data_IF_066206357567
#
_entry.id   IF_066206357567
#
_cell.length_a   1.000
_cell.length_b   1.000
_cell.length_c   1.000
_cell.angle_alpha   90.00
_cell.angle_beta   90.00
_cell.angle_gamma   90.00
#
_symmetry.space_group_name_H-M   'P 1'
#
loop_
_entity.id
_entity.type
_entity.pdbx_description
1 polymer ?
2 water ?
#
# COMPACT_ATOMS: atom_id res chain seq x y z
N UNK A 22 32.49 -0.25 18.32
CA UNK A 22 32.29 0.76 17.29
C UNK A 22 30.87 0.70 16.74
N UNK A 23 30.11 1.76 16.99
CA UNK A 23 28.67 1.73 16.72
C UNK A 23 28.39 1.85 15.22
N UNK A 24 27.36 1.16 14.81
CA UNK A 24 27.05 0.92 13.44
C UNK A 24 26.05 1.94 12.92
N UNK A 25 26.46 2.55 11.82
CA UNK A 25 25.63 3.61 11.27
C UNK A 25 24.43 3.08 10.49
N UNK A 26 23.27 3.57 10.90
CA UNK A 26 22.01 3.22 10.24
C UNK A 26 21.28 4.48 9.81
N UNK A 27 20.98 4.61 8.53
CA UNK A 27 20.29 5.80 8.02
C UNK A 27 18.83 5.44 7.85
N UNK A 28 18.01 6.12 8.63
CA UNK A 28 16.55 5.99 8.54
C UNK A 28 16.01 7.07 7.62
N UNK A 29 15.28 6.70 6.59
CA UNK A 29 15.02 7.66 5.51
C UNK A 29 13.95 8.67 5.80
N UNK A 30 12.95 8.32 6.57
CA UNK A 30 11.79 9.19 6.82
C UNK A 30 11.13 8.80 8.15
N UNK A 31 10.33 9.63 8.79
CA UNK A 31 9.78 9.28 10.11
C UNK A 31 8.59 8.35 10.22
N UNK A 32 8.80 7.11 9.95
CA UNK A 32 7.83 6.07 9.72
C UNK A 32 7.27 5.38 10.95
N UNK A 33 7.91 5.51 12.09
CA UNK A 33 7.49 4.78 13.29
C UNK A 33 8.29 5.26 14.48
N UNK A 34 7.61 5.87 15.44
CA UNK A 34 8.25 6.29 16.68
C UNK A 34 8.95 5.11 17.34
N UNK A 35 8.27 3.99 17.45
CA UNK A 35 8.81 2.81 18.11
C UNK A 35 10.07 2.33 17.42
N UNK A 36 10.00 2.23 16.08
CA UNK A 36 11.19 1.79 15.37
C UNK A 36 12.41 2.69 15.55
N UNK A 37 12.14 3.99 15.52
CA UNK A 37 13.17 5.00 15.74
C UNK A 37 13.80 4.73 17.10
N UNK A 38 12.97 4.49 18.11
CA UNK A 38 13.46 4.26 19.48
C UNK A 38 14.34 3.01 19.53
N UNK A 39 13.85 1.97 18.85
CA UNK A 39 14.53 0.67 18.89
C UNK A 39 15.83 0.71 18.14
N UNK A 40 15.88 1.48 17.05
CA UNK A 40 17.14 1.64 16.33
C UNK A 40 18.11 2.50 17.10
N UNK A 41 17.62 3.54 17.73
CA UNK A 41 18.46 4.47 18.49
C UNK A 41 19.11 3.75 19.67
N UNK A 42 18.45 2.78 20.30
CA UNK A 42 18.96 2.00 21.41
C UNK A 42 20.10 1.08 20.92
N UNK A 43 20.06 0.63 19.67
CA UNK A 43 20.98 -0.39 19.21
C UNK A 43 22.15 0.01 18.33
N UNK A 44 21.95 1.09 17.60
CA UNK A 44 22.83 1.45 16.51
C UNK A 44 23.18 2.92 16.61
N UNK A 45 24.02 3.40 15.70
CA UNK A 45 24.19 4.84 15.51
C UNK A 45 23.18 5.31 14.47
N UNK A 46 22.07 5.87 14.95
CA UNK A 46 20.95 6.23 14.11
C UNK A 46 21.11 7.63 13.54
N UNK A 47 21.02 7.71 12.22
CA UNK A 47 20.92 8.96 11.49
C UNK A 47 19.50 9.10 10.95
N UNK A 48 18.91 10.26 11.20
CA UNK A 48 17.59 10.59 10.67
C UNK A 48 17.72 11.47 9.43
N UNK A 49 17.54 10.87 8.24
CA UNK A 49 17.87 11.61 7.03
C UNK A 49 17.04 12.86 6.87
N UNK A 50 15.78 12.80 7.26
CA UNK A 50 14.77 13.84 6.99
C UNK A 50 14.99 15.06 7.83
N UNK A 51 15.83 14.95 8.85
CA UNK A 51 16.12 16.09 9.74
C UNK A 51 17.31 16.90 9.24
N UNK A 52 18.05 16.38 8.28
CA UNK A 52 19.28 17.08 7.86
C UNK A 52 18.95 18.22 6.90
N UNK A 53 19.24 19.47 7.25
CA UNK A 53 18.99 20.57 6.29
C UNK A 53 19.83 20.57 5.03
N UNK A 54 21.00 19.97 4.98
CA UNK A 54 21.82 19.89 3.76
C UNK A 54 22.16 18.41 3.56
N UNK A 55 21.20 17.70 2.97
CA UNK A 55 21.29 16.26 2.88
C UNK A 55 22.48 15.78 2.06
N UNK A 56 22.84 16.47 0.98
CA UNK A 56 23.90 15.92 0.17
C UNK A 56 25.27 16.10 0.85
N UNK A 57 25.42 17.22 1.58
CA UNK A 57 26.54 17.48 2.45
C UNK A 57 26.67 16.38 3.51
N UNK A 58 25.49 16.10 4.06
CA UNK A 58 25.41 15.05 5.05
C UNK A 58 25.85 13.71 4.50
N UNK A 59 25.33 13.29 3.33
CA UNK A 59 25.77 11.99 2.81
C UNK A 59 27.26 11.92 2.53
N UNK A 60 27.83 13.05 2.06
CA UNK A 60 29.29 13.10 1.93
C UNK A 60 30.02 12.90 3.26
N UNK A 61 29.58 13.63 4.30
CA UNK A 61 30.16 13.56 5.64
C UNK A 61 30.05 12.12 6.15
N UNK A 62 28.96 11.42 5.86
CA UNK A 62 28.79 10.10 6.51
C UNK A 62 29.00 8.92 5.56
N UNK A 63 29.60 9.11 4.40
CA UNK A 63 29.80 8.05 3.42
C UNK A 63 30.50 6.83 3.99
N UNK A 64 31.48 7.09 4.86
CA UNK A 64 32.22 5.99 5.46
C UNK A 64 31.54 5.43 6.71
N UNK A 65 30.46 6.00 7.20
CA UNK A 65 29.93 5.54 8.48
C UNK A 65 28.64 4.75 8.31
N UNK A 66 27.97 4.85 7.16
CA UNK A 66 26.63 4.26 7.09
C UNK A 66 26.70 2.88 6.48
N UNK A 67 26.23 1.88 7.22
CA UNK A 67 26.29 0.49 6.78
C UNK A 67 24.93 -0.10 6.49
N UNK A 68 23.86 0.60 6.85
CA UNK A 68 22.47 0.17 6.64
C UNK A 68 21.57 1.36 6.40
N UNK A 69 20.54 1.09 5.61
CA UNK A 69 19.45 2.00 5.35
C UNK A 69 18.15 1.34 5.78
N UNK A 70 17.31 2.10 6.46
CA UNK A 70 15.95 1.66 6.79
C UNK A 70 15.00 2.58 6.00
N UNK A 71 14.16 1.97 5.16
CA UNK A 71 13.21 2.63 4.30
C UNK A 71 11.81 2.15 4.60
N UNK A 72 10.88 2.70 3.84
CA UNK A 72 9.49 2.27 3.86
C UNK A 72 8.92 2.54 2.47
N UNK A 73 7.61 2.62 2.32
CA UNK A 73 7.01 2.64 0.97
C UNK A 73 7.13 4.05 0.36
N UNK A 74 7.51 4.99 1.23
CA UNK A 74 7.62 6.38 0.78
C UNK A 74 9.05 6.81 0.46
N UNK A 75 10.01 6.19 1.10
CA UNK A 75 11.41 6.48 0.88
C UNK A 75 12.25 5.23 1.04
N UNK A 76 12.99 4.86 0.01
CA UNK A 76 13.82 3.67 -0.01
C UNK A 76 15.27 3.99 -0.31
N UNK A 77 15.80 3.30 -1.31
CA UNK A 77 17.20 3.43 -1.67
C UNK A 77 17.30 3.24 -3.19
N UNK A 78 17.50 4.33 -3.91
CA UNK A 78 17.64 4.27 -5.35
C UNK A 78 19.14 4.18 -5.69
N UNK A 79 19.45 4.12 -6.99
CA UNK A 79 20.83 3.88 -7.38
C UNK A 79 21.78 4.95 -6.88
N UNK A 80 21.25 6.19 -6.89
CA UNK A 80 22.13 7.30 -6.52
C UNK A 80 22.49 7.25 -5.03
N UNK A 81 21.52 6.86 -4.22
CA UNK A 81 21.80 6.76 -2.80
C UNK A 81 22.78 5.63 -2.54
N UNK A 82 22.60 4.51 -3.22
CA UNK A 82 23.48 3.35 -3.00
C UNK A 82 24.91 3.74 -3.36
N UNK A 83 25.06 4.45 -4.48
CA UNK A 83 26.36 4.92 -4.95
C UNK A 83 26.96 5.87 -3.94
N UNK A 84 26.08 6.61 -3.25
CA UNK A 84 26.58 7.59 -2.28
C UNK A 84 27.00 6.98 -0.94
N UNK A 85 26.71 5.71 -0.75
CA UNK A 85 26.91 4.96 0.49
C UNK A 85 27.77 3.74 0.23
N UNK A 86 29.05 4.01 -0.01
CA UNK A 86 29.94 2.91 -0.45
C UNK A 86 30.12 1.82 0.58
N UNK A 87 29.81 2.08 1.82
CA UNK A 87 29.93 1.03 2.85
C UNK A 87 28.59 0.37 3.15
N UNK A 88 27.57 0.67 2.35
CA UNK A 88 26.23 0.09 2.52
C UNK A 88 26.29 -1.44 2.45
N UNK A 89 25.66 -2.10 3.44
CA UNK A 89 25.62 -3.55 3.39
C UNK A 89 24.22 -4.13 3.30
N UNK A 90 23.22 -3.37 3.76
CA UNK A 90 21.87 -3.88 3.86
C UNK A 90 20.89 -2.74 3.90
N UNK A 91 19.80 -2.94 3.18
CA UNK A 91 18.63 -2.09 3.13
C UNK A 91 17.50 -2.94 3.72
N UNK A 92 17.01 -2.50 4.87
CA UNK A 92 15.89 -3.13 5.52
C UNK A 92 14.65 -2.25 5.42
N UNK A 93 13.65 -2.75 4.69
CA UNK A 93 12.46 -1.96 4.49
C UNK A 93 11.34 -2.32 5.46
N UNK A 94 10.71 -1.26 5.97
CA UNK A 94 9.55 -1.30 6.83
C UNK A 94 8.30 -1.29 5.95
N UNK A 95 8.22 -2.38 5.15
CA UNK A 95 7.17 -2.52 4.17
C UNK A 95 7.26 -3.90 3.53
N UNK A 96 6.18 -4.34 2.94
CA UNK A 96 6.26 -5.57 2.14
C UNK A 96 6.70 -5.15 0.74
N UNK A 97 6.19 -4.01 0.26
CA UNK A 97 6.64 -3.58 -1.05
C UNK A 97 8.03 -3.04 -1.11
N UNK A 98 8.63 -3.21 -2.28
CA UNK A 98 9.99 -2.75 -2.45
C UNK A 98 10.16 -1.91 -3.69
N UNK A 99 9.09 -1.27 -4.14
CA UNK A 99 9.21 -0.42 -5.33
C UNK A 99 10.15 0.77 -5.10
N UNK A 100 10.51 1.11 -3.87
CA UNK A 100 11.36 2.28 -3.67
C UNK A 100 12.80 1.83 -3.46
N UNK A 101 13.03 0.51 -3.60
CA UNK A 101 14.40 0.04 -3.54
C UNK A 101 14.89 -0.49 -4.88
N UNK A 102 16.09 -0.06 -5.28
CA UNK A 102 16.63 -0.56 -6.57
C UNK A 102 17.30 -1.91 -6.33
N UNK A 103 16.50 -2.95 -6.49
CA UNK A 103 16.94 -4.31 -6.22
C UNK A 103 18.09 -4.70 -7.14
N UNK A 104 17.98 -4.21 -8.38
CA UNK A 104 18.98 -4.62 -9.38
C UNK A 104 20.34 -4.10 -8.94
N UNK A 105 20.29 -2.83 -8.54
CA UNK A 105 21.49 -2.16 -8.07
C UNK A 105 22.03 -2.78 -6.81
N UNK A 106 21.20 -3.14 -5.84
CA UNK A 106 21.64 -3.80 -4.61
C UNK A 106 22.35 -5.11 -4.90
N UNK A 107 21.72 -5.89 -5.79
CA UNK A 107 22.32 -7.18 -6.16
C UNK A 107 23.69 -6.92 -6.77
N UNK A 108 23.74 -5.96 -7.71
CA UNK A 108 25.00 -5.61 -8.37
C UNK A 108 26.07 -5.24 -7.35
N UNK A 109 25.74 -4.57 -6.26
CA UNK A 109 26.70 -4.12 -5.26
C UNK A 109 26.88 -5.07 -4.10
N UNK A 110 26.23 -6.23 -4.03
CA UNK A 110 26.42 -7.05 -2.85
C UNK A 110 25.66 -6.54 -1.64
N UNK A 111 24.62 -5.72 -1.85
CA UNK A 111 23.82 -5.18 -0.77
C UNK A 111 22.61 -6.07 -0.52
N UNK A 112 22.37 -6.47 0.73
CA UNK A 112 21.23 -7.30 1.10
C UNK A 112 20.00 -6.41 1.22
N UNK A 113 18.84 -6.99 0.90
CA UNK A 113 17.57 -6.30 1.04
C UNK A 113 16.60 -7.21 1.79
N UNK A 114 15.97 -6.64 2.81
CA UNK A 114 14.90 -7.35 3.53
C UNK A 114 13.63 -6.51 3.53
N UNK A 115 12.50 -7.19 3.74
CA UNK A 115 11.18 -6.54 3.79
C UNK A 115 10.38 -7.11 4.95
N UNK A 116 9.08 -6.84 4.95
CA UNK A 116 8.19 -7.36 5.99
C UNK A 116 7.02 -8.12 5.39
N UNK A 117 7.30 -9.35 4.96
CA UNK A 117 6.23 -10.15 4.34
C UNK A 117 5.29 -10.74 5.39
N UNK A 118 4.06 -11.02 4.98
CA UNK A 118 3.02 -11.76 5.65
C UNK A 118 2.42 -11.04 6.83
N UNK A 119 3.22 -10.31 7.57
CA UNK A 119 2.79 -9.72 8.83
C UNK A 119 1.78 -8.60 8.66
N UNK A 120 1.61 -8.01 7.50
CA UNK A 120 0.61 -6.94 7.32
C UNK A 120 -0.56 -7.39 6.46
N UNK A 121 -0.55 -8.65 6.01
CA UNK A 121 -1.59 -9.10 5.10
C UNK A 121 -3.01 -8.91 5.62
N UNK A 122 -3.22 -9.36 6.85
CA UNK A 122 -4.55 -9.32 7.42
C UNK A 122 -5.07 -7.90 7.60
N UNK A 123 -4.21 -7.00 8.10
CA UNK A 123 -4.71 -5.62 8.28
C UNK A 123 -5.03 -4.97 6.94
N UNK A 124 -4.24 -5.22 5.92
CA UNK A 124 -4.51 -4.57 4.64
C UNK A 124 -5.80 -5.12 4.04
N UNK A 125 -5.96 -6.46 4.11
CA UNK A 125 -7.18 -7.09 3.60
C UNK A 125 -8.42 -6.64 4.39
N UNK A 126 -8.28 -6.48 5.68
CA UNK A 126 -9.36 -5.98 6.54
C UNK A 126 -9.77 -4.58 6.08
N UNK A 127 -8.78 -3.76 5.74
CA UNK A 127 -9.11 -2.40 5.35
C UNK A 127 -9.83 -2.38 4.02
N UNK A 128 -9.49 -3.28 3.11
CA UNK A 128 -10.23 -3.37 1.84
C UNK A 128 -11.71 -3.61 2.08
N UNK A 129 -12.01 -4.54 2.98
CA UNK A 129 -13.41 -4.83 3.26
C UNK A 129 -14.06 -3.65 3.98
N UNK A 130 -13.34 -3.01 4.90
CA UNK A 130 -13.84 -1.84 5.56
C UNK A 130 -14.17 -0.70 4.61
N UNK A 131 -13.30 -0.50 3.59
CA UNK A 131 -13.55 0.50 2.55
C UNK A 131 -14.76 0.16 1.72
N UNK A 132 -14.90 -1.14 1.38
CA UNK A 132 -16.06 -1.56 0.61
C UNK A 132 -17.33 -1.21 1.36
N UNK A 133 -17.44 -1.63 2.61
CA UNK A 133 -18.64 -1.34 3.39
C UNK A 133 -18.85 0.16 3.59
N UNK A 134 -17.75 0.89 3.85
CA UNK A 134 -17.88 2.33 4.07
C UNK A 134 -18.41 3.07 2.85
N UNK A 135 -17.98 2.63 1.67
CA UNK A 135 -18.50 3.24 0.43
C UNK A 135 -19.89 2.76 0.15
N UNK A 136 -20.10 1.45 0.06
CA UNK A 136 -21.41 0.96 -0.40
C UNK A 136 -22.56 1.33 0.56
N UNK A 137 -22.30 1.26 1.88
CA UNK A 137 -23.25 1.59 2.91
C UNK A 137 -23.15 3.05 3.36
N UNK A 138 -22.27 3.83 2.77
CA UNK A 138 -22.11 5.25 3.05
C UNK A 138 -21.95 5.50 4.54
N UNK A 139 -21.09 4.68 5.17
CA UNK A 139 -20.93 4.78 6.64
C UNK A 139 -20.40 6.12 7.05
N UNK A 140 -19.41 6.64 6.35
CA UNK A 140 -18.86 7.95 6.74
C UNK A 140 -19.85 9.06 6.53
N UNK A 141 -20.60 8.99 5.43
CA UNK A 141 -21.61 10.01 5.15
C UNK A 141 -22.72 9.96 6.19
N UNK A 142 -23.16 8.78 6.57
CA UNK A 142 -24.18 8.58 7.59
C UNK A 142 -23.78 9.16 8.91
N UNK A 143 -22.53 8.90 9.31
CA UNK A 143 -22.01 9.40 10.58
C UNK A 143 -21.96 10.90 10.53
N UNK A 144 -21.51 11.54 9.46
CA UNK A 144 -21.53 13.00 9.35
C UNK A 144 -22.96 13.53 9.44
N UNK A 145 -23.89 12.84 8.80
CA UNK A 145 -25.30 13.22 8.77
C UNK A 145 -25.88 13.25 10.19
N UNK A 146 -25.61 12.20 10.96
CA UNK A 146 -26.10 12.19 12.35
C UNK A 146 -25.49 13.34 13.15
N UNK A 147 -24.18 13.55 13.11
CA UNK A 147 -23.52 14.56 13.92
C UNK A 147 -23.91 15.97 13.54
N UNK A 148 -24.47 16.21 12.37
CA UNK A 148 -24.92 17.59 12.11
C UNK A 148 -26.40 17.74 12.50
N UNK A 149 -27.02 16.70 13.06
CA UNK A 149 -28.40 16.79 13.54
C UNK A 149 -29.46 16.46 12.51
N UNK A 150 -29.03 16.02 11.35
CA UNK A 150 -29.97 15.89 10.22
C UNK A 150 -31.01 14.79 10.38
N UNK A 151 -30.74 13.78 11.21
CA UNK A 151 -31.66 12.68 11.40
C UNK A 151 -32.97 13.16 11.99
N UNK A 152 -32.97 14.27 12.75
CA UNK A 152 -34.20 14.77 13.28
C UNK A 152 -35.18 15.20 12.19
N UNK A 153 -34.71 15.43 10.98
CA UNK A 153 -35.57 15.87 9.90
C UNK A 153 -35.87 14.83 8.87
N UNK A 154 -35.36 13.62 8.99
CA UNK A 154 -35.69 12.58 8.04
C UNK A 154 -34.62 11.51 8.05
N UNK A 155 -34.87 10.38 7.44
CA UNK A 155 -33.93 9.33 7.26
C UNK A 155 -32.97 9.60 6.12
N UNK A 156 -31.80 8.96 6.27
CA UNK A 156 -30.79 8.93 5.24
C UNK A 156 -31.26 8.12 4.05
N UNK A 157 -30.72 8.44 2.88
CA UNK A 157 -31.07 7.72 1.66
C UNK A 157 -30.74 6.22 1.76
N UNK A 158 -31.39 5.45 0.90
CA UNK A 158 -31.02 4.02 0.77
C UNK A 158 -29.68 3.91 0.05
N UNK A 159 -28.95 2.90 0.49
CA UNK A 159 -27.61 2.64 -0.05
C UNK A 159 -27.56 1.30 -0.74
N UNK A 160 -26.39 0.66 -0.82
CA UNK A 160 -26.14 -0.49 -1.66
C UNK A 160 -25.69 -1.68 -0.86
N UNK A 161 -26.34 -2.83 -1.09
CA UNK A 161 -25.97 -4.07 -0.45
C UNK A 161 -24.62 -4.59 -0.94
N UNK A 162 -23.80 -4.99 0.01
CA UNK A 162 -22.53 -5.63 -0.31
C UNK A 162 -22.71 -7.14 -0.56
N UNK A 163 -23.29 -7.86 0.37
CA UNK A 163 -23.34 -9.32 0.23
C UNK A 163 -23.93 -9.71 -1.12
N UNK A 164 -23.21 -10.61 -1.77
CA UNK A 164 -23.67 -11.15 -3.04
C UNK A 164 -23.13 -10.43 -4.24
N UNK A 165 -22.52 -9.27 -4.04
CA UNK A 165 -21.98 -8.53 -5.20
C UNK A 165 -20.72 -9.15 -5.76
N UNK A 166 -20.44 -8.94 -7.04
CA UNK A 166 -19.27 -9.52 -7.72
C UNK A 166 -18.04 -8.73 -7.36
N UNK A 167 -17.08 -9.41 -6.74
CA UNK A 167 -15.80 -8.82 -6.35
C UNK A 167 -14.71 -9.32 -7.29
N UNK A 168 -14.09 -8.37 -7.97
CA UNK A 168 -12.95 -8.63 -8.83
C UNK A 168 -11.66 -8.15 -8.14
N UNK A 169 -10.62 -8.99 -8.22
CA UNK A 169 -9.38 -8.65 -7.58
C UNK A 169 -8.22 -8.70 -8.58
N UNK A 170 -7.43 -7.63 -8.54
CA UNK A 170 -6.26 -7.51 -9.40
C UNK A 170 -5.06 -7.94 -8.54
N UNK A 171 -4.60 -9.14 -8.88
CA UNK A 171 -3.57 -9.78 -8.06
C UNK A 171 -4.18 -10.83 -7.15
N UNK A 172 -3.63 -12.02 -7.17
CA UNK A 172 -4.10 -13.09 -6.27
C UNK A 172 -2.91 -13.71 -5.53
N UNK A 173 -2.07 -12.82 -5.00
CA UNK A 173 -1.00 -13.15 -4.09
C UNK A 173 -1.58 -13.15 -2.67
N UNK A 174 -0.73 -12.95 -1.68
CA UNK A 174 -1.16 -13.06 -0.30
C UNK A 174 -2.29 -12.09 0.04
N UNK A 175 -2.18 -10.82 -0.36
CA UNK A 175 -3.21 -9.86 0.04
C UNK A 175 -4.48 -10.09 -0.76
N UNK A 176 -4.37 -10.36 -2.05
CA UNK A 176 -5.54 -10.61 -2.86
C UNK A 176 -6.31 -11.82 -2.37
N UNK A 177 -5.56 -12.87 -2.00
CA UNK A 177 -6.26 -14.05 -1.49
C UNK A 177 -6.96 -13.75 -0.19
N UNK A 178 -6.33 -12.98 0.67
CA UNK A 178 -6.95 -12.63 1.95
C UNK A 178 -8.20 -11.81 1.75
N UNK A 179 -8.19 -10.90 0.77
CA UNK A 179 -9.41 -10.15 0.46
C UNK A 179 -10.49 -11.07 -0.05
N UNK A 180 -10.12 -11.96 -0.98
CA UNK A 180 -11.08 -12.90 -1.54
C UNK A 180 -11.75 -13.74 -0.47
N UNK A 181 -10.93 -14.30 0.44
CA UNK A 181 -11.46 -15.17 1.49
C UNK A 181 -12.41 -14.46 2.43
N UNK A 182 -12.13 -13.19 2.73
CA UNK A 182 -13.12 -12.41 3.49
C UNK A 182 -14.40 -12.17 2.69
N UNK A 183 -14.25 -11.75 1.44
CA UNK A 183 -15.43 -11.44 0.63
C UNK A 183 -16.26 -12.68 0.38
N UNK A 184 -15.69 -13.87 0.30
CA UNK A 184 -16.50 -15.05 0.12
C UNK A 184 -17.48 -15.26 1.27
N UNK A 185 -17.14 -14.75 2.46
CA UNK A 185 -18.02 -14.93 3.65
C UNK A 185 -19.23 -14.02 3.59
N UNK A 186 -19.23 -13.11 2.64
CA UNK A 186 -20.36 -12.22 2.35
C UNK A 186 -21.09 -12.73 1.10
N UNK A 187 -20.85 -13.98 0.72
CA UNK A 187 -21.47 -14.61 -0.42
C UNK A 187 -21.13 -13.93 -1.73
N UNK A 188 -19.99 -13.27 -1.82
CA UNK A 188 -19.56 -12.60 -3.04
C UNK A 188 -18.90 -13.58 -3.99
N UNK A 189 -19.40 -13.69 -5.21
CA UNK A 189 -18.62 -14.43 -6.21
C UNK A 189 -17.31 -13.69 -6.47
N UNK A 190 -16.23 -14.43 -6.54
CA UNK A 190 -14.87 -13.90 -6.70
C UNK A 190 -14.32 -14.13 -8.09
N UNK A 191 -13.78 -13.10 -8.67
CA UNK A 191 -13.06 -13.18 -9.95
C UNK A 191 -11.72 -12.44 -9.77
N UNK A 192 -10.76 -12.82 -10.62
CA UNK A 192 -9.48 -12.14 -10.45
C UNK A 192 -8.75 -12.08 -11.79
N UNK A 193 -7.80 -11.16 -11.90
CA UNK A 193 -6.81 -11.07 -12.93
C UNK A 193 -5.43 -11.35 -12.35
N UNK A 194 -4.62 -12.07 -13.05
CA UNK A 194 -3.23 -12.33 -12.82
C UNK A 194 -2.55 -12.61 -14.15
N UNK A 195 -1.24 -12.43 -14.19
CA UNK A 195 -0.52 -12.70 -15.43
C UNK A 195 -0.81 -14.08 -15.98
N UNK A 196 -0.83 -15.03 -15.05
CA UNK A 196 -1.16 -16.41 -15.30
C UNK A 196 -2.28 -16.90 -14.42
N UNK A 197 -3.13 -17.80 -14.89
CA UNK A 197 -4.12 -18.38 -13.99
C UNK A 197 -3.48 -19.19 -12.87
N UNK A 198 -4.10 -19.02 -11.68
CA UNK A 198 -3.72 -19.80 -10.51
C UNK A 198 -4.37 -21.16 -10.60
N UNK A 199 -3.72 -22.29 -10.63
CA UNK A 199 -4.48 -23.54 -10.78
C UNK A 199 -5.20 -23.94 -9.49
N UNK A 200 -4.67 -23.55 -8.37
CA UNK A 200 -5.07 -23.74 -7.00
C UNK A 200 -6.46 -23.32 -6.58
N UNK A 201 -7.07 -22.35 -7.25
CA UNK A 201 -8.25 -21.63 -6.78
C UNK A 201 -9.55 -22.03 -7.45
N UNK A 202 -10.72 -21.79 -6.88
CA UNK A 202 -12.08 -21.99 -7.42
C UNK A 202 -12.68 -20.66 -7.88
N UNK A 203 -11.93 -19.57 -7.84
CA UNK A 203 -12.38 -18.26 -8.35
C UNK A 203 -12.30 -18.15 -9.87
N UNK A 204 -12.97 -17.17 -10.47
CA UNK A 204 -13.09 -17.02 -11.94
C UNK A 204 -11.96 -16.17 -12.50
N UNK A 205 -11.12 -16.74 -13.33
CA UNK A 205 -9.97 -16.08 -13.90
C UNK A 205 -10.33 -15.29 -15.15
N UNK A 206 -9.85 -14.05 -15.21
CA UNK A 206 -9.93 -13.22 -16.38
C UNK A 206 -8.53 -12.87 -16.89
N UNK A 207 -8.32 -12.90 -18.20
CA UNK A 207 -7.03 -12.61 -18.78
C UNK A 207 -6.78 -11.15 -19.11
N UNK A 208 -7.73 -10.30 -18.83
CA UNK A 208 -7.77 -8.88 -19.08
C UNK A 208 -8.35 -8.13 -17.91
N UNK A 209 -7.71 -7.05 -17.54
CA UNK A 209 -8.22 -6.18 -16.49
C UNK A 209 -9.52 -5.53 -16.95
N UNK A 210 -9.62 -5.16 -18.23
CA UNK A 210 -10.88 -4.54 -18.67
C UNK A 210 -12.06 -5.49 -18.57
N UNK A 211 -11.90 -6.75 -18.96
CA UNK A 211 -12.95 -7.75 -18.92
C UNK A 211 -13.33 -8.05 -17.46
N UNK A 212 -12.31 -8.14 -16.62
CA UNK A 212 -12.57 -8.25 -15.17
C UNK A 212 -13.45 -7.12 -14.68
N UNK A 213 -13.04 -5.88 -14.98
CA UNK A 213 -13.76 -4.70 -14.55
C UNK A 213 -15.20 -4.73 -15.06
N UNK A 214 -15.40 -5.16 -16.29
CA UNK A 214 -16.72 -5.25 -16.92
C UNK A 214 -17.68 -6.19 -16.20
N UNK A 215 -17.06 -7.12 -15.47
CA UNK A 215 -17.76 -8.16 -14.75
C UNK A 215 -17.63 -8.08 -13.22
N UNK A 216 -17.30 -6.89 -12.74
CA UNK A 216 -17.21 -6.60 -11.33
C UNK A 216 -18.11 -5.45 -10.90
N UNK A 217 -18.74 -5.65 -9.72
CA UNK A 217 -19.40 -4.57 -9.01
C UNK A 217 -18.39 -3.78 -8.17
N UNK A 218 -17.37 -4.45 -7.69
CA UNK A 218 -16.32 -3.94 -6.83
C UNK A 218 -15.00 -4.45 -7.40
N UNK A 219 -14.06 -3.55 -7.63
CA UNK A 219 -12.76 -3.95 -8.20
C UNK A 219 -11.67 -3.52 -7.20
N UNK A 220 -10.89 -4.48 -6.75
CA UNK A 220 -9.89 -4.27 -5.75
C UNK A 220 -8.48 -4.37 -6.30
N UNK A 221 -7.66 -3.36 -6.12
CA UNK A 221 -6.29 -3.40 -6.57
C UNK A 221 -5.48 -4.00 -5.44
N UNK A 222 -4.84 -5.14 -5.64
CA UNK A 222 -4.10 -5.83 -4.61
C UNK A 222 -2.82 -6.43 -5.16
N UNK A 223 -2.08 -5.76 -5.99
CA UNK A 223 -0.85 -6.31 -6.53
C UNK A 223 0.32 -5.37 -6.23
N UNK A 224 1.55 -5.87 -6.31
CA UNK A 224 2.69 -4.96 -6.16
C UNK A 224 2.71 -3.92 -7.27
N UNK A 225 3.40 -2.81 -7.05
CA UNK A 225 3.66 -1.77 -8.00
C UNK A 225 4.98 -2.07 -8.73
N UNK A 226 4.85 -2.21 -10.04
CA UNK A 226 5.95 -2.40 -10.96
C UNK A 226 5.71 -1.49 -12.16
N UNK A 227 6.65 -1.32 -13.07
CA UNK A 227 6.35 -0.60 -14.31
C UNK A 227 5.12 -1.15 -15.00
N UNK A 228 5.04 -2.47 -14.99
CA UNK A 228 3.98 -3.16 -15.73
C UNK A 228 2.60 -2.87 -15.13
N UNK A 229 2.48 -2.62 -13.84
CA UNK A 229 1.19 -2.43 -13.18
C UNK A 229 0.94 -0.96 -12.90
N UNK A 230 1.85 -0.10 -13.34
CA UNK A 230 1.64 1.33 -13.22
C UNK A 230 0.47 1.74 -14.11
N UNK A 231 -0.51 2.44 -13.57
CA UNK A 231 -1.69 2.85 -14.25
C UNK A 231 -2.46 1.63 -14.81
N UNK A 232 -2.38 0.49 -14.09
CA UNK A 232 -3.19 -0.65 -14.50
C UNK A 232 -4.67 -0.30 -14.46
N UNK A 233 -5.06 0.62 -13.57
CA UNK A 233 -6.41 1.24 -13.63
C UNK A 233 -6.32 2.51 -14.47
N UNK A 234 -6.66 2.40 -15.76
CA UNK A 234 -6.67 3.52 -16.67
C UNK A 234 -8.09 3.87 -17.03
N UNK A 235 -8.21 4.87 -17.93
CA UNK A 235 -9.59 5.33 -18.21
C UNK A 235 -10.44 4.19 -18.74
N UNK A 236 -9.88 3.36 -19.64
CA UNK A 236 -10.67 2.25 -20.17
C UNK A 236 -11.14 1.30 -19.07
N UNK A 237 -10.28 0.94 -18.16
CA UNK A 237 -10.67 0.12 -17.02
C UNK A 237 -11.75 0.81 -16.20
N UNK A 238 -11.63 2.09 -15.93
CA UNK A 238 -12.58 2.81 -15.08
C UNK A 238 -13.95 2.86 -15.71
N UNK A 239 -13.96 3.18 -17.02
CA UNK A 239 -15.23 3.17 -17.70
C UNK A 239 -15.85 1.77 -17.77
N UNK A 240 -15.09 0.69 -17.87
CA UNK A 240 -15.68 -0.65 -17.89
C UNK A 240 -16.29 -0.97 -16.53
N UNK A 241 -15.65 -0.51 -15.45
CA UNK A 241 -16.21 -0.69 -14.10
C UNK A 241 -17.51 0.07 -13.99
N UNK A 242 -17.51 1.29 -14.52
CA UNK A 242 -18.70 2.02 -14.77
C UNK A 242 -19.45 2.70 -13.61
N UNK A 243 -20.56 3.32 -14.04
CA UNK A 243 -21.32 4.21 -13.19
C UNK A 243 -21.90 3.58 -11.94
N UNK A 244 -21.97 2.26 -11.89
CA UNK A 244 -22.46 1.60 -10.70
C UNK A 244 -21.37 0.72 -10.07
N UNK A 245 -20.17 0.77 -10.61
CA UNK A 245 -19.04 0.13 -9.99
C UNK A 245 -18.26 0.94 -8.98
N UNK A 246 -17.52 0.28 -8.08
CA UNK A 246 -16.69 0.87 -7.04
C UNK A 246 -15.29 0.30 -7.12
N UNK A 247 -14.31 1.20 -7.16
CA UNK A 247 -12.89 0.92 -7.13
C UNK A 247 -12.37 0.97 -5.70
N UNK A 248 -11.63 -0.06 -5.30
CA UNK A 248 -10.99 -0.10 -3.98
C UNK A 248 -9.48 -0.15 -4.19
N UNK A 249 -8.70 0.82 -3.75
CA UNK A 249 -7.25 0.75 -3.90
C UNK A 249 -6.58 0.73 -2.54
N UNK A 250 -6.04 -0.44 -2.19
CA UNK A 250 -5.19 -0.62 -1.03
C UNK A 250 -3.75 -0.94 -1.44
N UNK A 251 -3.44 -0.76 -2.71
CA UNK A 251 -2.13 -1.06 -3.28
C UNK A 251 -1.20 0.10 -3.09
N UNK A 252 -0.94 0.87 -4.10
CA UNK A 252 -0.19 2.05 -4.35
C UNK A 252 -0.90 3.01 -5.29
N UNK A 253 -0.69 4.30 -5.00
CA UNK A 253 -1.28 5.36 -5.74
C UNK A 253 -1.03 5.27 -7.23
N UNK A 254 0.19 5.09 -7.68
CA UNK A 254 0.43 5.00 -9.13
C UNK A 254 -0.14 3.76 -9.83
N UNK A 255 -0.83 2.86 -9.16
CA UNK A 255 -1.62 1.86 -9.82
C UNK A 255 -2.78 2.47 -10.64
N UNK A 256 -3.14 3.70 -10.27
CA UNK A 256 -4.26 4.37 -10.93
C UNK A 256 -3.79 5.61 -11.66
N UNK A 257 -4.32 5.85 -12.85
CA UNK A 257 -4.23 7.10 -13.54
C UNK A 257 -5.11 8.10 -12.78
N UNK A 258 -4.57 8.71 -11.73
CA UNK A 258 -5.43 9.41 -10.76
C UNK A 258 -6.26 10.55 -11.34
N UNK A 259 -5.74 11.41 -12.21
CA UNK A 259 -6.60 12.44 -12.82
C UNK A 259 -7.80 11.87 -13.56
N UNK A 260 -7.65 10.71 -14.21
CA UNK A 260 -8.80 10.04 -14.84
C UNK A 260 -9.79 9.49 -13.82
N UNK A 261 -9.30 8.99 -12.69
CA UNK A 261 -10.21 8.54 -11.63
C UNK A 261 -11.04 9.69 -11.09
N UNK A 262 -10.38 10.81 -10.75
CA UNK A 262 -11.12 11.98 -10.25
C UNK A 262 -12.16 12.45 -11.28
N UNK A 263 -11.81 12.60 -12.57
CA UNK A 263 -12.76 13.02 -13.59
C UNK A 263 -13.96 12.09 -13.64
N UNK A 264 -13.67 10.77 -13.61
CA UNK A 264 -14.72 9.77 -13.74
C UNK A 264 -15.68 9.87 -12.54
N UNK A 265 -15.12 10.10 -11.33
CA UNK A 265 -16.00 10.25 -10.17
C UNK A 265 -16.85 11.51 -10.26
N UNK A 266 -16.25 12.59 -10.67
CA UNK A 266 -16.93 13.87 -10.72
C UNK A 266 -18.04 13.78 -11.77
N UNK A 267 -17.76 13.11 -12.87
CA UNK A 267 -18.72 13.09 -13.98
C UNK A 267 -19.74 11.96 -13.99
N UNK A 268 -19.72 11.11 -12.97
CA UNK A 268 -20.66 10.03 -12.83
C UNK A 268 -20.32 8.79 -13.62
N UNK A 269 -19.14 8.74 -14.20
CA UNK A 269 -18.77 7.58 -15.01
C UNK A 269 -18.27 6.39 -14.16
N UNK A 270 -17.90 6.66 -12.90
CA UNK A 270 -17.57 5.64 -11.92
C UNK A 270 -18.46 5.80 -10.71
N UNK A 271 -19.02 4.76 -10.14
CA UNK A 271 -19.95 4.83 -9.06
C UNK A 271 -19.39 5.29 -7.73
N UNK A 272 -18.17 4.89 -7.40
CA UNK A 272 -17.55 5.28 -6.15
C UNK A 272 -16.16 4.75 -6.00
N UNK A 273 -15.48 5.13 -4.93
CA UNK A 273 -14.11 4.68 -4.74
C UNK A 273 -13.75 4.73 -3.26
N UNK A 274 -13.06 3.71 -2.78
CA UNK A 274 -12.50 3.66 -1.43
C UNK A 274 -10.96 3.60 -1.61
N UNK A 275 -10.28 4.66 -1.20
CA UNK A 275 -8.88 4.86 -1.54
C UNK A 275 -8.05 5.03 -0.29
N UNK A 276 -7.08 4.14 -0.16
CA UNK A 276 -6.08 4.25 0.93
C UNK A 276 -4.76 4.88 0.45
N UNK A 277 -4.58 4.98 -0.85
CA UNK A 277 -3.29 5.37 -1.45
C UNK A 277 -3.55 6.28 -2.61
N UNK A 278 -2.58 7.19 -2.84
CA UNK A 278 -2.73 8.27 -3.81
C UNK A 278 -1.41 8.48 -4.54
N UNK A 279 -1.47 8.99 -5.77
CA UNK A 279 -0.30 8.98 -6.65
C UNK A 279 0.84 9.84 -6.13
N UNK A 280 0.50 10.94 -5.49
CA UNK A 280 1.45 11.89 -4.93
C UNK A 280 1.17 12.08 -3.44
N UNK A 281 0.87 11.02 -2.71
CA UNK A 281 0.55 11.16 -1.29
C UNK A 281 1.70 11.82 -0.55
N UNK A 282 1.47 12.64 0.47
CA UNK A 282 0.13 12.82 1.05
C UNK A 282 -0.75 13.86 0.38
N UNK A 283 -0.42 14.32 -0.82
CA UNK A 283 -1.36 15.14 -1.57
C UNK A 283 -2.47 14.24 -2.10
N UNK A 284 -3.71 14.66 -1.92
CA UNK A 284 -4.97 14.10 -2.32
C UNK A 284 -5.70 15.20 -3.11
N UNK A 285 -6.12 14.94 -4.35
CA UNK A 285 -6.85 15.96 -5.09
C UNK A 285 -8.05 16.44 -4.31
N UNK A 286 -8.08 17.76 -4.11
CA UNK A 286 -9.09 18.38 -3.27
C UNK A 286 -10.51 18.28 -3.85
N UNK A 287 -10.62 18.08 -5.15
CA UNK A 287 -11.94 17.91 -5.75
C UNK A 287 -12.59 16.70 -5.12
N UNK A 288 -11.81 15.70 -4.68
CA UNK A 288 -12.40 14.51 -4.09
C UNK A 288 -13.07 14.82 -2.77
N UNK A 289 -12.67 15.89 -2.09
CA UNK A 289 -13.17 16.15 -0.73
C UNK A 289 -14.64 16.46 -0.74
N UNK A 290 -15.16 16.97 -1.86
CA UNK A 290 -16.57 17.23 -1.93
C UNK A 290 -17.46 16.10 -2.34
N UNK A 291 -16.92 14.90 -2.58
CA UNK A 291 -17.71 13.81 -3.10
C UNK A 291 -18.16 12.85 -2.01
N UNK A 292 -19.46 12.60 -1.96
CA UNK A 292 -20.05 11.69 -1.00
C UNK A 292 -19.84 10.21 -1.36
N UNK A 293 -19.46 9.94 -2.61
CA UNK A 293 -19.28 8.54 -3.02
C UNK A 293 -17.83 8.06 -2.99
N UNK A 294 -16.98 8.78 -2.22
CA UNK A 294 -15.61 8.32 -1.97
C UNK A 294 -15.38 8.20 -0.47
N UNK A 295 -14.43 7.36 -0.10
CA UNK A 295 -13.87 7.27 1.23
C UNK A 295 -12.36 7.37 1.02
N UNK A 296 -11.73 8.29 1.73
CA UNK A 296 -10.34 8.65 1.55
C UNK A 296 -9.56 8.42 2.85
N UNK A 297 -8.55 7.59 2.84
CA UNK A 297 -7.77 7.28 4.04
C UNK A 297 -6.29 7.59 3.84
N UNK A 298 -5.59 8.02 4.90
CA UNK A 298 -4.17 8.41 4.71
C UNK A 298 -3.17 7.26 4.78
N UNK A 299 -3.35 6.26 3.89
CA UNK A 299 -2.46 5.13 3.77
C UNK A 299 -2.24 4.42 5.08
N UNK A 300 -3.39 3.88 5.55
CA UNK A 300 -3.43 3.26 6.86
C UNK A 300 -3.58 1.76 6.77
N UNK A 301 -3.42 1.14 5.61
CA UNK A 301 -3.55 -0.29 5.44
C UNK A 301 -2.89 -1.15 6.50
N UNK A 302 -1.62 -0.85 6.84
CA UNK A 302 -0.91 -1.61 7.88
C UNK A 302 -0.81 -0.90 9.20
N UNK A 303 -1.51 0.22 9.31
CA UNK A 303 -1.33 1.16 10.37
C UNK A 303 -2.02 0.90 11.68
N UNK A 304 -1.83 -0.30 12.23
CA UNK A 304 -2.34 -0.67 13.54
C UNK A 304 -1.15 -0.80 14.50
N UNK A 305 -1.48 -0.60 15.78
CA UNK A 305 -0.45 -0.78 16.81
C UNK A 305 0.17 -2.16 16.67
N UNK A 306 -0.67 -3.19 16.52
CA UNK A 306 -0.15 -4.54 16.54
C UNK A 306 0.77 -4.86 15.37
N UNK A 307 0.34 -4.55 14.16
CA UNK A 307 1.11 -4.86 12.95
C UNK A 307 2.33 -4.00 12.83
N UNK A 308 2.25 -2.71 13.14
CA UNK A 308 3.48 -1.92 13.04
C UNK A 308 4.55 -2.32 14.05
N UNK A 309 4.11 -2.78 15.24
CA UNK A 309 5.12 -3.30 16.15
C UNK A 309 5.84 -4.54 15.57
N UNK A 310 5.05 -5.45 15.00
CA UNK A 310 5.65 -6.65 14.40
C UNK A 310 6.60 -6.29 13.28
N UNK A 311 6.16 -5.35 12.43
CA UNK A 311 7.01 -4.91 11.32
C UNK A 311 8.32 -4.29 11.83
N UNK A 312 8.22 -3.46 12.89
CA UNK A 312 9.40 -2.79 13.39
C UNK A 312 10.37 -3.81 13.96
N UNK A 313 9.81 -4.76 14.72
CA UNK A 313 10.66 -5.78 15.35
C UNK A 313 11.36 -6.63 14.28
N UNK A 314 10.68 -6.83 13.15
CA UNK A 314 11.24 -7.60 12.02
C UNK A 314 12.35 -6.81 11.35
N UNK A 315 12.20 -5.49 11.18
CA UNK A 315 13.29 -4.68 10.66
C UNK A 315 14.51 -4.80 11.57
N UNK A 316 14.30 -4.61 12.86
CA UNK A 316 15.40 -4.69 13.83
C UNK A 316 15.99 -6.08 13.78
N UNK A 317 15.13 -7.11 13.74
CA UNK A 317 15.68 -8.46 13.77
C UNK A 317 16.53 -8.79 12.55
N UNK A 318 16.15 -8.29 11.39
CA UNK A 318 16.98 -8.46 10.20
C UNK A 318 18.31 -7.76 10.36
N UNK A 319 18.28 -6.52 10.89
CA UNK A 319 19.55 -5.79 11.03
C UNK A 319 20.49 -6.48 12.02
N UNK A 320 19.95 -6.90 13.17
CA UNK A 320 20.76 -7.62 14.17
C UNK A 320 21.33 -8.92 13.62
N UNK A 321 20.54 -9.66 12.81
CA UNK A 321 21.06 -10.89 12.21
C UNK A 321 22.19 -10.55 11.27
N UNK A 322 21.99 -9.58 10.37
CA UNK A 322 23.03 -9.17 9.42
C UNK A 322 24.32 -8.83 10.13
N UNK A 323 24.30 -7.91 11.10
CA UNK A 323 25.52 -7.48 11.78
C UNK A 323 26.08 -8.48 12.78
N UNK A 324 25.36 -9.58 13.03
CA UNK A 324 25.91 -10.65 13.85
C UNK A 324 26.25 -11.88 13.03
N UNK A 325 26.15 -11.82 11.72
CA UNK A 325 26.66 -12.89 10.86
C UNK A 325 25.68 -14.06 10.77
N UNK A 326 24.45 -13.78 11.19
CA UNK A 326 23.40 -14.80 11.15
C UNK A 326 22.54 -14.68 9.90
N UNK A 327 21.89 -15.75 9.48
CA UNK A 327 21.03 -15.68 8.31
C UNK A 327 19.93 -14.65 8.53
N UNK A 328 19.59 -13.98 7.44
CA UNK A 328 18.57 -12.93 7.56
C UNK A 328 17.20 -13.54 7.78
N UNK A 329 16.26 -12.74 8.29
CA UNK A 329 14.94 -13.28 8.57
C UNK A 329 14.02 -13.30 7.35
N UNK A 330 13.99 -12.17 6.69
CA UNK A 330 13.13 -11.99 5.52
C UNK A 330 13.87 -11.33 4.37
N UNK A 331 14.89 -12.00 3.86
CA UNK A 331 15.59 -11.44 2.70
C UNK A 331 14.80 -11.53 1.40
N UNK A 332 15.09 -10.55 0.55
CA UNK A 332 14.62 -10.58 -0.83
C UNK A 332 15.79 -10.64 -1.81
N UNK A 333 16.87 -9.96 -1.51
CA UNK A 333 18.13 -9.94 -2.26
C UNK A 333 19.32 -10.17 -1.34
#
# INVERSE_FOLDING_TARGET
MGSSHHHHHHSSGLVPRGSHMEAIGVLMMCPMSTYLEQELDKRFKLFRYWTQPAQRDFLALQAESIRAVVGNSNAGADAELIDALPKLEIVSSFSVGLDKVDLIKCEEKGVRVTNTPDVLTDDVADLAIGLILAVLRRICECDKYVRRGAWKFGDFKLTTKFSGKRVGIIGLGRIGLAVAERAEAFDCPISYFSRSKKPNTNYTYYGSVVELASNSDILVVACPLTPETTHIINREVIDALGPKGVLINIGRGPHVDEPELVSALVEGRLGGAGLDVFEREPEVPEKLFGLENVVLLPHVGSGTVETRKVMADLVVGNLEAHFSGKPLLTPVV
#
